data_IF_221739241088
#
_entry.id   IF_221739241088
#
_cell.length_a   1.000
_cell.length_b   1.000
_cell.length_c   1.000
_cell.angle_alpha   90.00
_cell.angle_beta   90.00
_cell.angle_gamma   90.00
#
_symmetry.space_group_name_H-M   'P 1'
#
loop_
_entity.id
_entity.type
_entity.pdbx_description
1 polymer ?
#
# COMPACT_ATOMS: atom_id res chain seq x y z
N UNK A 1 -10.60 14.23 -8.60
CA UNK A 1 -10.25 13.80 -9.59
C UNK A 1 -9.18 12.99 -9.78
N UNK A 2 -9.57 11.80 -10.83
CA UNK A 2 -8.69 10.82 -11.08
C UNK A 2 -7.18 11.12 -12.07
N UNK A 3 -6.39 10.94 -12.16
CA UNK A 3 -5.40 11.09 -12.88
C UNK A 3 -4.02 10.06 -13.30
N UNK A 4 -4.24 9.43 -13.79
CA UNK A 4 -3.62 8.32 -14.29
C UNK A 4 -1.95 8.60 -14.46
N UNK A 5 -1.37 7.94 -13.89
CA UNK A 5 0.19 8.09 -14.37
C UNK A 5 0.94 6.87 -14.94
N UNK A 6 0.09 5.93 -15.24
CA UNK A 6 0.91 4.72 -15.63
C UNK A 6 0.07 3.47 -15.47
N UNK A 7 -0.72 2.80 -16.71
CA UNK A 7 -1.58 1.70 -16.37
C UNK A 7 -1.21 0.78 -17.86
N UNK A 8 -1.35 -0.55 -17.27
CA UNK A 8 -0.94 -1.54 -17.96
C UNK A 8 -2.02 -2.85 -17.02
N UNK A 9 -3.32 -2.78 -17.81
CA UNK A 9 -4.06 -4.34 -17.77
C UNK A 9 -4.39 -3.96 -16.23
N UNK A 10 -4.87 -4.84 -15.49
CA UNK A 10 -4.88 -4.35 -14.53
C UNK A 10 -4.25 -3.99 -13.06
N UNK A 11 -2.76 -3.34 -13.89
CA UNK A 11 -1.90 -2.56 -12.58
C UNK A 11 -1.92 -1.00 -13.13
N UNK A 12 -1.92 -0.20 -12.05
CA UNK A 12 -2.00 1.62 -12.55
C UNK A 12 -1.08 1.70 -11.17
N UNK A 13 -0.86 3.16 -11.97
CA UNK A 13 -0.65 4.54 -10.69
C UNK A 13 -1.54 5.80 -11.08
N UNK A 14 -2.08 6.17 -9.96
CA UNK A 14 -2.70 7.19 -10.36
C UNK A 14 -2.91 8.19 -9.24
N UNK A 15 -3.13 9.62 -9.21
CA UNK A 15 -3.34 10.31 -8.33
C UNK A 15 -4.82 10.63 -8.35
N UNK A 16 -5.61 10.30 -6.67
CA UNK A 16 -6.82 10.79 -6.48
C UNK A 16 -6.94 11.62 -5.80
N UNK A 17 -7.90 12.45 -6.03
CA UNK A 17 -8.37 13.52 -4.70
C UNK A 17 -9.34 12.64 -3.84
N UNK A 18 -9.44 12.88 -2.58
CA UNK A 18 -10.29 13.50 -1.20
C UNK A 18 -10.84 14.54 -1.22
N UNK A 19 -12.20 15.00 -1.30
CA UNK A 19 -12.71 15.82 -1.70
C UNK A 19 -13.70 15.89 -0.30
N UNK A 20 -13.42 15.50 1.02
CA UNK A 20 -14.48 15.57 1.77
C UNK A 20 -13.75 15.78 3.57
N UNK A 21 -12.47 16.37 3.34
CA UNK A 21 -12.12 16.58 4.80
C UNK A 21 -11.17 17.38 4.73
N UNK A 22 -11.27 19.11 5.64
CA UNK A 22 -10.66 19.60 5.52
C UNK A 22 -9.51 19.73 6.83
N UNK A 23 -9.41 18.86 7.85
CA UNK A 23 -8.73 18.03 8.73
C UNK A 23 -7.45 17.64 8.64
N UNK A 24 -7.08 17.46 7.52
CA UNK A 24 -5.32 16.81 7.38
C UNK A 24 -5.31 16.96 5.74
N UNK A 25 -4.39 18.04 5.46
CA UNK A 25 -3.74 17.49 4.16
C UNK A 25 -2.59 16.76 4.30
N UNK A 26 -2.81 15.45 2.80
CA UNK A 26 -1.98 14.62 2.77
C UNK A 26 -0.75 15.09 2.68
N UNK A 27 -0.07 16.12 3.21
CA UNK A 27 0.82 17.22 2.70
C UNK A 27 1.96 16.69 2.13
N UNK A 28 2.34 16.55 0.78
CA UNK A 28 3.17 17.01 -0.32
C UNK A 28 3.30 18.50 -0.81
N UNK A 29 4.79 18.59 -0.91
CA UNK A 29 5.61 17.59 -1.31
C UNK A 29 7.14 17.67 -0.71
N UNK A 30 7.68 16.65 -0.88
CA UNK A 30 8.58 15.82 -0.25
C UNK A 30 9.24 15.30 -1.45
N UNK A 31 10.81 15.80 -1.63
CA UNK A 31 11.78 14.94 -2.47
C UNK A 31 11.63 13.22 -2.43
N UNK A 32 10.46 12.63 -2.11
CA UNK A 32 10.98 11.12 -2.36
C UNK A 32 11.37 10.93 -3.81
N UNK A 33 12.46 10.68 -4.00
CA UNK A 33 13.06 10.29 -4.91
C UNK A 33 12.45 8.64 -5.28
N UNK A 34 13.12 7.88 -6.44
CA UNK A 34 12.99 6.65 -6.59
C UNK A 34 13.21 5.95 -6.02
N UNK A 35 14.60 6.37 -5.61
CA UNK A 35 15.69 5.30 -4.53
C UNK A 35 15.36 5.07 -3.36
N UNK A 36 14.68 6.43 -2.42
CA UNK A 36 13.68 6.10 -1.41
C UNK A 36 12.81 5.43 -1.11
N UNK A 37 11.27 5.40 -2.06
CA UNK A 37 10.87 4.95 -2.98
C UNK A 37 10.68 3.58 -2.81
N UNK A 38 12.25 3.26 -3.44
CA UNK A 38 12.27 1.75 -3.94
C UNK A 38 13.05 1.06 -2.55
N UNK A 39 13.74 1.58 -1.58
CA UNK A 39 13.96 1.09 -0.26
C UNK A 39 12.62 0.91 0.73
N UNK A 40 11.92 2.25 0.55
CA UNK A 40 10.71 1.61 1.42
C UNK A 40 9.99 0.43 0.79
N UNK A 41 9.94 0.28 -0.38
CA UNK A 41 8.59 -1.04 -0.96
C UNK A 41 9.66 -2.45 -0.44
N UNK A 42 10.86 -2.29 -0.21
CA UNK A 42 11.85 -3.28 -0.35
C UNK A 42 11.64 -3.89 0.71
N UNK A 43 11.38 -3.04 1.70
CA UNK A 43 11.53 -3.55 3.22
C UNK A 43 10.15 -4.14 3.60
N UNK A 44 8.95 -3.82 2.86
CA UNK A 44 7.66 -4.55 3.00
C UNK A 44 7.68 -5.93 2.94
N UNK A 45 7.52 -6.61 4.12
CA UNK A 45 6.87 -7.94 4.21
C UNK A 45 5.70 -8.37 5.14
N UNK A 46 4.87 -9.17 4.45
CA UNK A 46 4.22 -9.79 4.68
C UNK A 46 4.09 -11.32 5.49
N UNK A 47 3.14 -12.12 6.09
CA UNK A 47 2.96 -13.05 7.04
C UNK A 47 1.24 -13.80 6.54
N UNK A 48 1.01 -15.19 6.55
CA UNK A 48 -0.51 -15.51 6.61
C UNK A 48 -0.25 -16.60 7.50
N UNK A 49 -1.65 -16.68 8.14
CA UNK A 49 -1.83 -17.98 8.91
C UNK A 49 -1.78 -18.83 7.92
N UNK A 50 -1.35 -19.96 7.80
CA UNK A 50 -1.69 -21.48 7.58
C UNK A 50 -1.11 -22.63 8.76
N UNK A 51 -1.88 -23.42 9.19
CA UNK A 51 -1.94 -24.37 9.84
C UNK A 51 -1.56 -23.72 11.36
N UNK A 52 -2.74 -22.84 11.56
CA UNK A 52 -2.44 -22.27 12.84
C UNK A 52 -1.49 -21.08 13.28
N UNK A 53 -0.35 -21.46 12.09
CA UNK A 53 0.33 -20.61 12.22
C UNK A 53 1.05 -19.58 11.42
N UNK A 54 1.72 -18.43 11.56
CA UNK A 54 2.21 -17.72 10.70
C UNK A 54 3.39 -18.23 10.15
N UNK A 55 3.13 -17.79 8.78
CA UNK A 55 4.48 -18.16 7.92
C UNK A 55 5.34 -17.47 8.25
N UNK A 56 6.84 -17.80 7.58
CA UNK A 56 7.87 -16.80 6.98
C UNK A 56 7.72 -15.85 6.99
N UNK A 57 7.93 -14.39 7.11
CA UNK A 57 8.08 -13.39 6.47
C UNK A 57 8.65 -13.87 5.34
N UNK A 58 7.96 -13.05 3.93
CA UNK A 58 8.17 -12.91 2.25
C UNK A 58 7.93 -11.63 1.95
N UNK A 59 8.98 -10.77 1.06
CA UNK A 59 8.62 -9.60 0.48
C UNK A 59 6.90 -9.41 -0.09
N UNK A 60 6.46 -8.11 0.41
CA UNK A 60 5.19 -8.27 -0.49
C UNK A 60 5.32 -7.54 -2.18
N UNK A 61 6.54 -7.14 -2.63
CA UNK A 61 6.70 -7.05 -3.58
C UNK A 61 8.14 -7.65 -4.05
N UNK A 62 8.31 -8.00 -5.60
CA UNK A 62 9.42 -8.48 -5.74
C UNK A 62 10.47 -7.54 -6.09
N UNK A 63 11.90 -7.76 -6.17
CA UNK A 63 12.91 -6.63 -6.89
C UNK A 63 12.25 -5.84 -8.50
N UNK A 64 11.28 -6.62 -9.37
CA UNK A 64 11.54 -5.98 -10.59
C UNK A 64 9.81 -5.07 -10.24
N UNK A 65 9.21 -5.48 -9.30
CA UNK A 65 7.86 -4.75 -9.19
C UNK A 65 8.32 -3.64 -8.41
N UNK A 66 9.53 -4.16 -7.68
CA UNK A 66 9.66 -2.65 -6.60
C UNK A 66 10.17 -1.15 -8.14
N UNK A 67 11.15 -2.28 -8.85
CA UNK A 67 11.79 -1.04 -9.75
C UNK A 67 10.39 -0.52 -10.45
N UNK A 68 9.82 -1.01 -10.91
CA UNK A 68 8.86 -0.20 -11.87
C UNK A 68 7.89 0.55 -10.85
N UNK A 69 7.76 0.01 -9.59
CA UNK A 69 6.71 1.19 -8.65
C UNK A 69 7.07 2.36 -8.15
N UNK A 70 8.19 2.15 -7.74
CA UNK A 70 9.00 3.42 -7.06
C UNK A 70 9.13 4.49 -8.09
N UNK A 71 9.66 4.20 -9.34
CA UNK A 71 9.54 5.66 -10.05
C UNK A 71 7.90 6.25 -10.64
N UNK A 72 7.16 5.35 -10.69
CA UNK A 72 6.12 6.08 -11.11
C UNK A 72 5.59 6.71 -9.81
N UNK A 73 5.67 5.72 -8.60
CA UNK A 73 4.99 6.40 -6.93
C UNK A 73 5.54 7.53 -6.82
N UNK A 74 7.23 7.75 -7.11
CA UNK A 74 8.06 9.06 -6.60
C UNK A 74 7.59 10.21 -7.82
N UNK A 75 7.07 9.89 -9.01
CA UNK A 75 6.77 11.14 -9.88
C UNK A 75 4.94 11.02 -9.39
N UNK A 76 4.60 10.21 -9.30
CA UNK A 76 3.08 10.49 -8.40
C UNK A 76 3.16 11.58 -7.47
N UNK A 77 3.91 10.90 -6.49
CA UNK A 77 4.29 12.40 -5.37
C UNK A 77 4.44 13.49 -5.50
N UNK A 78 5.80 13.46 -6.46
CA UNK A 78 6.10 14.44 -6.48
C UNK A 78 5.11 15.76 -7.59
N UNK A 79 3.87 15.35 -7.85
CA UNK A 79 2.82 16.02 -8.70
C UNK A 79 1.84 15.88 -7.60
N UNK A 80 1.64 15.04 -6.64
CA UNK A 80 0.30 15.13 -5.47
C UNK A 80 0.25 16.72 -4.56
N UNK A 81 -0.91 16.99 -4.95
CA UNK A 81 -1.65 18.03 -3.99
C UNK A 81 -1.48 17.61 -2.22
N UNK A 82 -2.04 18.25 -1.69
CA UNK A 82 -1.99 18.03 0.22
C UNK A 82 -3.34 17.48 -0.35
N UNK A 83 -4.34 17.55 -1.23
CA UNK A 83 -5.58 17.00 -1.16
C UNK A 83 -5.28 15.58 -2.00
N UNK A 84 -4.66 15.12 -2.39
CA UNK A 84 -4.10 13.90 -3.28
C UNK A 84 -3.57 12.97 -2.47
N UNK A 85 -4.12 11.36 -3.09
CA UNK A 85 -2.83 10.17 -2.68
C UNK A 85 -2.48 9.24 -3.90
N UNK A 86 -1.62 8.95 -3.90
CA UNK A 86 -1.45 7.79 -4.65
C UNK A 86 -1.94 6.41 -4.57
N UNK A 87 -2.76 6.16 -5.97
CA UNK A 87 -3.95 5.09 -5.59
C UNK A 87 -2.93 4.12 -6.72
N UNK A 88 -2.49 2.98 -6.14
CA UNK A 88 -1.48 2.07 -7.03
C UNK A 88 -2.13 0.69 -7.12
N UNK A 89 -2.50 -0.17 -7.69
CA UNK A 89 -2.47 -1.24 -8.47
C UNK A 89 -1.14 -2.22 -8.80
N UNK A 90 -1.17 -3.22 -8.81
CA UNK A 90 0.05 -4.10 -9.59
C UNK A 90 -0.71 -5.52 -9.46
N UNK A 91 -0.61 -6.14 -10.84
CA UNK A 91 -1.24 -7.34 -11.03
C UNK A 91 0.90 -7.81 -11.09
N UNK A 92 0.92 -9.14 -9.87
CA UNK A 92 2.31 -9.77 -10.03
C UNK A 92 1.48 -11.36 -10.30
N UNK A 93 3.41 -11.81 -10.30
CA UNK A 93 2.59 -13.28 -10.47
C UNK A 93 3.56 -14.43 -9.14
N UNK A 94 2.72 -14.84 -8.06
CA UNK A 94 3.50 -15.70 -6.72
C UNK A 94 3.60 -16.68 -7.31
N UNK A 95 4.54 -17.95 -7.34
CA UNK A 95 5.68 -18.95 -7.69
C UNK A 95 5.39 -19.72 -6.13
N UNK A 96 4.58 -19.15 -4.60
CA UNK A 96 5.38 -19.93 -3.79
C UNK A 96 3.60 -20.38 -3.37
N UNK A 97 2.95 -19.99 -3.79
CA UNK A 97 1.62 -21.27 -3.86
C UNK A 97 1.88 -22.02 -4.75
N UNK A 98 1.01 -23.29 -3.79
CA UNK A 98 1.77 -24.53 -4.62
C UNK A 98 1.17 -24.55 -6.37
N UNK A 99 0.29 -23.70 -6.66
CA UNK A 99 0.28 -23.17 -8.12
C UNK A 99 0.65 -21.82 -8.64
N UNK A 100 1.40 -21.39 -9.75
CA UNK A 100 1.64 -19.89 -9.52
C UNK A 100 0.33 -19.64 -10.09
N UNK A 101 0.17 -17.98 -8.94
CA UNK A 101 -1.28 -17.50 -9.26
C UNK A 101 -1.18 -16.07 -9.45
N UNK A 102 -1.66 -15.39 -10.39
CA UNK A 102 -1.55 -13.87 -11.01
C UNK A 102 -2.18 -13.66 -9.65
N UNK A 103 -1.99 -12.47 -8.85
CA UNK A 103 -2.61 -11.89 -7.58
C UNK A 103 -2.30 -10.34 -8.22
N UNK A 104 -3.13 -9.29 -7.09
CA UNK A 104 -3.64 -7.93 -7.06
C UNK A 104 -2.98 -7.63 -5.78
N UNK A 105 -2.55 -6.64 -6.00
CA UNK A 105 -1.72 -5.95 -4.89
C UNK A 105 -2.24 -4.61 -5.26
N UNK A 106 -2.85 -4.00 -4.13
CA UNK A 106 -3.47 -2.77 -4.63
C UNK A 106 -3.35 -1.98 -2.73
N UNK A 107 -3.52 -0.52 -3.32
CA UNK A 107 -3.15 0.53 -2.24
C UNK A 107 -2.98 1.49 -2.51
N UNK A 108 -2.81 2.32 -0.83
CA UNK A 108 -2.93 4.14 -1.30
C UNK A 108 -1.27 4.53 -0.94
N UNK A 109 -0.71 5.32 -1.34
CA UNK A 109 0.45 5.85 -0.83
C UNK A 109 0.34 7.39 -0.79
N UNK A 110 0.52 7.86 0.51
CA UNK A 110 1.16 9.08 0.31
C UNK A 110 2.40 9.48 1.25
N UNK A 111 3.04 10.81 1.87
CA UNK A 111 4.25 10.97 2.54
C UNK A 111 3.23 11.83 3.27
N UNK A 112 4.28 12.22 4.70
CA UNK A 112 3.70 12.81 5.50
C UNK A 112 4.93 13.00 6.59
N UNK A 113 5.30 13.73 7.10
CA UNK A 113 6.85 14.26 7.92
C UNK A 113 7.96 12.98 7.27
N UNK A 114 8.36 13.86 5.98
CA UNK A 114 9.07 12.57 5.41
C UNK A 114 8.89 10.97 5.23
N UNK A 115 8.08 10.48 5.60
CA UNK A 115 7.84 9.18 5.70
C UNK A 115 7.17 8.91 4.55
N UNK A 116 7.22 7.61 4.49
CA UNK A 116 6.30 6.75 3.29
C UNK A 116 5.20 6.08 4.24
N UNK A 117 3.93 6.54 3.69
CA UNK A 117 2.90 5.67 4.68
C UNK A 117 2.60 4.97 3.19
N UNK A 118 1.97 3.77 3.54
CA UNK A 118 1.10 2.88 2.38
C UNK A 118 0.03 1.95 3.31
N UNK A 119 -0.93 2.21 3.00
CA UNK A 119 -2.50 1.58 3.32
C UNK A 119 -2.81 0.80 2.00
N UNK A 120 -2.86 -0.71 2.41
CA UNK A 120 -3.29 -1.80 1.13
C UNK A 120 -4.41 -1.71 1.63
N UNK A 121 -4.90 -2.65 0.23
CA UNK A 121 -6.34 -2.97 0.34
C UNK A 121 -6.97 -4.37 -0.01
N UNK A 122 -6.58 -4.51 -1.49
CA UNK A 122 -6.36 -5.84 -1.57
C UNK A 122 -4.91 -6.18 -1.56
N UNK A 123 -4.22 -6.93 -0.55
CA UNK A 123 -2.99 -7.28 -0.25
C UNK A 123 -2.61 -8.99 -1.02
N UNK A 124 -2.00 -9.42 -2.22
CA UNK A 124 -1.71 -10.62 -2.73
C UNK A 124 -3.60 -11.49 -2.84
N UNK A 125 -3.98 -10.46 -3.60
CA UNK A 125 -5.40 -11.45 -3.86
C UNK A 125 -5.66 -12.33 -5.30
N UNK A 126 -5.88 -13.32 -4.99
CA UNK A 126 -5.52 -13.87 -5.91
C UNK A 126 -6.81 -13.60 -7.62
N UNK A 127 -6.77 -13.55 -8.70
CA UNK A 127 -7.93 -13.44 -9.77
C UNK A 127 -9.44 -13.70 -9.25
N UNK A 128 -9.35 -15.25 -9.07
CA UNK A 128 -10.60 -15.63 -8.69
C UNK A 128 -11.08 -15.25 -6.83
N UNK A 129 -10.58 -14.28 -6.09
CA UNK A 129 -10.78 -13.80 -5.40
C UNK A 129 -11.28 -12.43 -5.02
N UNK A 130 -11.16 -11.74 -6.61
CA UNK A 130 -11.09 -10.21 -6.67
C UNK A 130 -12.52 -9.87 -6.53
N UNK A 131 -13.76 -10.29 -6.55
CA UNK A 131 -15.05 -9.61 -6.62
C UNK A 131 -15.45 -9.65 -4.75
N UNK A 132 -15.16 -10.82 -4.07
CA UNK A 132 -15.02 -10.59 -3.21
C UNK A 132 -13.95 -9.23 -2.45
N UNK A 133 -12.52 -9.32 -2.65
CA UNK A 133 -11.84 -8.17 -1.77
C UNK A 133 -12.26 -6.83 -2.51
N UNK A 134 -12.99 -6.82 -3.73
CA UNK A 134 -13.15 -5.48 -4.41
C UNK A 134 -14.54 -4.42 -3.94
N UNK A 135 -14.92 -5.01 -3.43
CA UNK A 135 -16.26 -4.80 -2.38
C UNK A 135 -16.27 -3.82 -0.78
N UNK A 136 -14.79 -4.22 -0.72
CA UNK A 136 -14.24 -3.67 0.28
C UNK A 136 -13.17 -2.22 0.06
N UNK A 137 -12.87 -1.96 -1.22
CA UNK A 137 -11.31 -0.93 -1.22
C UNK A 137 -11.32 0.01 -0.75
N UNK A 138 -10.92 0.68 0.52
CA UNK A 138 -10.58 1.78 0.91
C UNK A 138 -10.91 3.20 0.41
N UNK A 139 -11.81 3.48 -0.47
CA UNK A 139 -11.29 4.70 -0.92
C UNK A 139 -10.21 5.71 -0.26
N UNK A 140 -10.90 5.84 1.02
CA UNK A 140 -10.44 6.76 1.99
C UNK A 140 -9.04 5.59 2.83
N UNK A 141 -8.16 6.24 2.85
CA UNK A 141 -6.81 5.40 3.53
C UNK A 141 -7.00 5.43 5.31
N UNK A 142 -7.94 6.10 5.75
CA UNK A 142 -8.06 6.22 6.99
C UNK A 142 -8.75 4.75 7.72
N UNK A 143 -9.94 4.57 6.41
CA UNK A 143 -10.77 3.36 6.76
C UNK A 143 -10.14 2.50 7.28
N UNK A 144 -10.37 1.92 8.51
CA UNK A 144 -9.80 0.02 9.15
C UNK A 144 -9.94 -0.94 8.10
N UNK A 145 -9.46 -1.33 7.09
CA UNK A 145 -9.30 -2.86 6.67
C UNK A 145 -8.72 -3.55 7.56
N UNK A 146 -9.42 -4.87 7.80
CA UNK A 146 -8.91 -6.15 8.53
C UNK A 146 -8.51 -6.75 7.11
N UNK A 147 -7.43 -6.91 7.05
CA UNK A 147 -6.35 -8.02 6.44
C UNK A 147 -7.23 -9.43 7.10
N UNK A 148 -7.88 -10.19 6.97
CA UNK A 148 -8.23 -11.64 7.66
C UNK A 148 -6.74 -12.28 7.32
N UNK A 149 -6.17 -13.25 8.22
CA UNK A 149 -5.40 -13.99 8.05
C UNK A 149 -3.96 -13.67 7.63
N UNK A 150 -3.99 -12.10 7.15
CA UNK A 150 -2.75 -11.49 6.58
C UNK A 150 -2.15 -10.29 7.38
N UNK A 151 -0.77 -10.38 7.64
CA UNK A 151 0.03 -9.44 8.61
C UNK A 151 0.95 -8.60 7.47
N UNK A 152 1.34 -7.61 7.09
CA UNK A 152 2.48 -6.47 7.23
C UNK A 152 3.09 -5.80 7.93
N UNK A 153 4.16 -5.88 7.26
CA UNK A 153 5.44 -5.36 8.35
C UNK A 153 6.79 -5.08 7.81
N UNK A 154 7.30 -3.91 8.26
CA UNK A 154 8.76 -3.61 7.47
C UNK A 154 10.02 -4.01 8.62
N UNK A 155 10.59 -4.76 7.40
CA UNK A 155 12.39 -5.03 8.15
C UNK A 155 13.29 -4.13 7.55
N UNK A 156 14.30 -3.41 8.25
CA UNK A 156 14.11 -3.62 10.14
C UNK A 156 12.50 -2.74 10.06
N UNK A 157 12.31 -3.26 11.37
CA UNK A 157 10.73 -2.93 11.95
C UNK A 157 10.65 -1.21 11.93
N UNK A 158 10.47 -0.76 11.10
CA UNK A 158 9.87 0.84 10.86
C UNK A 158 9.19 1.23 12.16
N UNK A 159 9.04 2.40 12.69
CA UNK A 159 8.55 2.15 13.88
C UNK A 159 6.69 2.59 13.41
N UNK A 160 6.05 1.46 14.37
CA UNK A 160 4.48 1.39 13.96
C UNK A 160 3.70 3.02 13.71
N UNK A 161 2.57 3.47 13.58
CA UNK A 161 2.52 4.42 12.61
C UNK A 161 2.01 5.85 13.78
N UNK A 162 2.56 6.92 13.48
CA UNK A 162 1.58 7.87 14.01
C UNK A 162 1.05 7.62 14.79
N UNK A 163 0.86 8.26 15.99
CA UNK A 163 -0.16 7.68 16.98
C UNK A 163 -1.10 8.96 16.85
N UNK A 164 -2.02 8.64 16.80
CA UNK A 164 -3.19 9.80 16.17
C UNK A 164 -3.16 10.28 14.54
N UNK A 165 -3.87 10.07 13.57
CA UNK A 165 -5.00 10.75 13.24
C UNK A 165 -6.55 9.96 12.88
N UNK A 166 -6.48 8.50 12.65
CA UNK A 166 -7.11 8.11 12.14
C UNK A 166 -7.54 6.91 12.55
N UNK A 167 -8.24 6.79 14.04
CA UNK A 167 -9.45 5.84 14.47
C UNK A 167 -9.67 6.30 15.91
N UNK A 168 -10.61 6.96 16.45
CA UNK A 168 -10.40 8.07 17.91
C UNK A 168 -11.12 6.51 18.97
N UNK A 169 -11.58 5.65 18.35
CA UNK A 169 -12.59 4.37 19.23
C UNK A 169 -11.81 2.78 19.15
N UNK A 170 -11.09 2.42 18.43
CA UNK A 170 -10.51 1.00 19.18
C UNK A 170 -9.04 1.06 19.49
N UNK A 171 -8.16 1.54 19.71
CA UNK A 171 -6.87 1.37 19.99
C UNK A 171 -6.23 0.52 19.46
N UNK A 172 -6.23 -0.40 18.37
CA UNK A 172 -5.84 -1.42 17.90
C UNK A 172 -4.99 -1.00 16.23
N UNK A 173 -3.96 -1.71 16.35
CA UNK A 173 -2.89 -1.08 14.82
C UNK A 173 -3.76 -1.90 13.84
N UNK A 174 -3.73 -1.11 12.87
CA UNK A 174 -3.61 -1.26 10.89
C UNK A 174 -3.35 -2.45 10.93
N UNK A 175 -3.67 -3.13 10.48
CA UNK A 175 -2.64 -4.58 9.77
C UNK A 175 -2.22 -4.72 8.16
N UNK A 176 -2.92 -3.25 8.03
CA UNK A 176 -3.03 -2.88 6.17
C UNK A 176 -2.04 -1.56 5.96
N UNK A 177 -1.80 -1.05 7.39
CA UNK A 177 -0.95 0.34 7.06
C UNK A 177 0.76 0.21 7.63
N UNK A 178 1.43 0.34 6.17
CA UNK A 178 3.25 -0.03 6.85
C UNK A 178 3.80 1.88 6.55
N UNK A 179 4.51 2.56 7.40
CA UNK A 179 4.81 3.51 7.36
C UNK A 179 6.22 3.47 7.76
N UNK A 180 6.89 3.60 6.69
CA UNK A 180 8.50 3.44 6.03
C UNK A 180 9.29 4.91 6.09
N UNK A 181 10.12 4.68 6.93
CA UNK A 181 11.68 6.34 6.68
C UNK A 181 12.11 6.03 5.63
#
# INVERSE_FOLDING_TARGET
>A
MVKTLWEKGDSFVALVEFKDDPLTPYAHPSEMDAELVARALGTLKYQQIAFFKWSKPKPVFKEEEVQLLSGYIASALAEATDAQVVNFCLRGRRTELIFPKSVLTCGLVFAKDDRLHIVFSPLLVAEDELEEATDGIPTDPRRRYELKQKRIFAEPPVSYPLRDEGNLLLKKPHTNWAVVD
#
